data_IF_577433653597
#
_entry.id   IF_577433653597
#
_cell.length_a   1.000
_cell.length_b   1.000
_cell.length_c   1.000
_cell.angle_alpha   90.00
_cell.angle_beta   90.00
_cell.angle_gamma   90.00
#
_symmetry.space_group_name_H-M   'P 1'
#
loop_
_entity.id
_entity.type
_entity.pdbx_description
1 polymer ?
#
# COMPACT_ATOMS: atom_id res chain seq x y z
N UNK A 1 -19.99 -3.72 -86.59
CA UNK A 1 -19.97 -2.80 -85.67
C UNK A 1 -19.73 -3.47 -84.05
N UNK A 2 -19.01 -3.68 -83.86
CA UNK A 2 -18.24 -4.72 -82.85
C UNK A 2 -17.10 -4.26 -82.22
N UNK A 3 -16.65 -3.92 -82.50
CA UNK A 3 -15.02 -3.82 -82.11
C UNK A 3 -14.54 -2.57 -81.31
N UNK A 4 -15.20 -1.34 -82.05
CA UNK A 4 -14.93 -0.03 -81.45
C UNK A 4 -15.47 0.37 -79.88
N UNK A 5 -17.05 -0.40 -79.58
CA UNK A 5 -17.45 -0.13 -77.86
C UNK A 5 -16.60 -0.88 -76.80
N UNK A 6 -16.11 -1.75 -76.87
CA UNK A 6 -15.21 -2.39 -76.33
C UNK A 6 -13.91 -1.86 -75.47
N UNK A 7 -12.86 -1.42 -76.43
CA UNK A 7 -12.27 -0.57 -76.16
C UNK A 7 -12.30 0.97 -75.54
N UNK A 8 -13.42 2.02 -75.44
CA UNK A 8 -14.12 2.75 -74.36
C UNK A 8 -14.38 2.34 -73.41
N UNK A 9 -14.88 1.26 -72.71
CA UNK A 9 -14.84 0.84 -71.45
C UNK A 9 -13.90 0.82 -71.03
N UNK A 10 -12.91 -0.15 -71.04
CA UNK A 10 -11.85 -0.27 -70.75
C UNK A 10 -11.09 0.85 -70.54
N UNK A 11 -11.08 1.65 -70.81
CA UNK A 11 -10.39 3.24 -70.90
C UNK A 11 -10.68 3.82 -69.52
N UNK A 12 -12.07 4.08 -69.64
CA UNK A 12 -12.88 4.82 -68.66
C UNK A 12 -13.13 4.23 -66.90
N UNK A 13 -12.83 2.78 -67.16
CA UNK A 13 -12.61 2.51 -66.01
C UNK A 13 -11.70 2.09 -65.22
N UNK A 14 -10.16 2.38 -65.71
CA UNK A 14 -9.07 2.48 -65.24
C UNK A 14 -8.20 3.84 -64.82
N UNK A 15 -9.32 4.98 -65.19
CA UNK A 15 -9.05 6.37 -64.76
C UNK A 15 -9.78 6.80 -63.57
N UNK A 16 -11.20 5.90 -63.55
CA UNK A 16 -11.87 6.04 -61.99
C UNK A 16 -11.22 4.69 -61.00
N UNK A 17 -10.36 4.04 -61.41
CA UNK A 17 -9.82 3.30 -60.53
C UNK A 17 -8.57 3.99 -59.76
N UNK A 18 -8.11 4.89 -60.52
CA UNK A 18 -6.34 5.61 -60.13
C UNK A 18 -6.87 6.83 -59.07
N UNK A 19 -8.30 7.58 -59.61
CA UNK A 19 -8.83 8.56 -59.17
C UNK A 19 -9.59 8.32 -57.68
N UNK A 20 -9.70 7.04 -57.23
CA UNK A 20 -10.63 6.62 -55.76
C UNK A 20 -9.13 6.06 -54.95
N UNK A 21 -8.66 5.69 -55.45
CA UNK A 21 -7.02 5.35 -54.39
C UNK A 21 -6.43 6.60 -54.05
N UNK A 22 -6.33 7.87 -54.78
CA UNK A 22 -5.83 8.61 -54.49
C UNK A 22 -6.82 9.54 -53.60
N UNK A 23 -7.89 9.88 -53.66
CA UNK A 23 -8.74 10.17 -52.69
C UNK A 23 -9.04 9.57 -51.16
N UNK A 24 -8.08 8.09 -51.07
CA UNK A 24 -8.37 7.75 -50.06
C UNK A 24 -6.93 7.43 -49.14
N UNK A 25 -6.26 8.38 -49.85
CA UNK A 25 -4.57 8.82 -49.27
C UNK A 25 -4.64 10.46 -49.01
N UNK A 26 -6.03 10.80 -48.96
CA UNK A 26 -5.81 12.52 -48.22
C UNK A 26 -6.95 12.27 -47.46
N UNK A 27 -6.94 12.42 -46.11
CA UNK A 27 -7.53 12.85 -45.02
C UNK A 27 -8.29 11.86 -44.40
N UNK A 28 -7.22 11.54 -43.28
CA UNK A 28 -6.82 11.14 -42.00
C UNK A 28 -5.44 11.18 -41.71
N UNK A 29 -4.81 12.12 -42.11
CA UNK A 29 -3.78 12.96 -41.25
C UNK A 29 -4.47 14.01 -40.27
N UNK A 30 -5.42 13.00 -39.48
CA UNK A 30 -5.82 13.83 -38.19
C UNK A 30 -4.57 14.34 -37.70
N UNK A 31 -3.93 15.53 -37.84
CA UNK A 31 -3.02 16.19 -37.18
C UNK A 31 -3.59 15.97 -35.52
N UNK A 32 -2.43 14.92 -35.52
CA UNK A 32 -2.44 14.42 -33.80
C UNK A 32 -1.74 15.74 -33.57
N UNK A 33 -2.30 16.58 -33.00
CA UNK A 33 -1.88 17.24 -31.65
C UNK A 33 -0.78 16.39 -31.01
N UNK A 34 0.62 16.86 -30.68
CA UNK A 34 1.02 15.62 -30.26
C UNK A 34 0.47 14.96 -28.57
N UNK A 35 -0.11 14.28 -29.14
CA UNK A 35 -0.42 13.47 -27.82
C UNK A 35 0.65 13.26 -27.08
N UNK A 36 1.09 14.67 -25.83
CA UNK A 36 2.10 14.32 -25.07
C UNK A 36 1.85 12.44 -24.57
N UNK A 37 3.17 12.06 -24.77
CA UNK A 37 3.63 10.50 -24.40
C UNK A 37 3.55 10.27 -23.17
N UNK A 38 2.32 9.68 -22.54
CA UNK A 38 2.18 9.14 -21.35
C UNK A 38 3.95 8.89 -20.60
N UNK A 39 4.12 10.31 -19.54
CA UNK A 39 5.52 10.06 -18.61
C UNK A 39 5.36 9.35 -17.35
N UNK A 40 6.20 8.00 -17.54
CA UNK A 40 6.43 7.50 -16.26
C UNK A 40 6.87 8.28 -15.31
N UNK A 41 6.27 7.89 -14.02
CA UNK A 41 6.23 8.29 -13.14
C UNK A 41 7.67 7.91 -12.10
N UNK A 42 8.33 8.74 -11.46
CA UNK A 42 9.15 8.16 -10.47
C UNK A 42 9.18 8.41 -9.06
N UNK A 43 9.68 7.65 -8.27
CA UNK A 43 9.11 7.64 -6.87
C UNK A 43 10.26 7.96 -6.13
N UNK A 44 9.89 9.03 -5.07
CA UNK A 44 11.12 8.76 -4.19
C UNK A 44 10.53 8.56 -2.79
N UNK A 45 10.56 7.19 -2.79
CA UNK A 45 10.43 6.88 -1.24
C UNK A 45 10.89 7.50 0.19
N UNK A 46 10.75 8.34 0.79
CA UNK A 46 11.73 9.04 2.03
C UNK A 46 11.75 7.77 3.12
N UNK A 47 12.51 8.38 4.21
CA UNK A 47 12.90 7.35 5.32
C UNK A 47 11.15 7.13 5.79
N UNK A 48 10.84 5.71 6.02
CA UNK A 48 9.35 5.38 6.80
C UNK A 48 9.57 6.28 8.29
N UNK A 49 8.30 6.37 8.95
CA UNK A 49 8.29 6.32 10.12
C UNK A 49 8.09 5.44 11.03
N UNK A 50 9.12 5.67 12.12
CA UNK A 50 9.13 4.30 12.73
C UNK A 50 7.92 4.54 13.51
N UNK A 51 7.42 2.99 14.57
CA UNK A 51 6.43 3.00 15.55
C UNK A 51 7.32 3.68 16.62
N UNK A 52 6.23 4.87 17.13
CA UNK A 52 6.97 5.77 18.29
C UNK A 52 6.19 5.35 19.76
N UNK A 53 7.28 4.51 20.36
CA UNK A 53 6.52 3.80 21.51
C UNK A 53 5.70 5.06 22.51
N UNK A 54 4.91 4.71 23.20
CA UNK A 54 3.92 6.05 23.91
C UNK A 54 4.63 6.77 24.79
N UNK A 55 5.53 6.05 25.68
CA UNK A 55 6.66 6.60 26.43
C UNK A 55 7.56 7.60 25.55
N UNK A 56 7.62 7.87 24.01
CA UNK A 56 8.42 8.83 23.86
C UNK A 56 9.72 8.16 23.31
N UNK A 57 9.97 6.51 23.77
CA UNK A 57 11.04 6.66 23.22
C UNK A 57 11.26 5.61 21.79
N UNK A 58 12.22 6.10 21.32
CA UNK A 58 12.49 5.67 19.80
C UNK A 58 12.89 4.34 19.48
N UNK A 59 12.35 3.29 19.54
CA UNK A 59 12.58 1.95 19.47
C UNK A 59 10.99 1.35 18.36
N UNK A 60 11.79 1.42 17.28
CA UNK A 60 11.31 0.53 15.86
C UNK A 60 11.41 -0.56 14.85
N UNK A 61 10.79 -1.40 14.90
CA UNK A 61 11.00 -2.52 13.08
C UNK A 61 10.39 -2.28 12.75
N UNK A 62 11.18 -1.83 11.38
CA UNK A 62 9.57 -2.50 10.39
C UNK A 62 10.26 -3.75 9.43
N UNK A 63 11.16 -4.01 9.35
CA UNK A 63 11.37 -5.08 8.89
C UNK A 63 10.57 -6.36 9.08
N UNK A 64 10.62 -7.26 7.96
CA UNK A 64 9.56 -8.96 8.01
C UNK A 64 9.86 -9.60 9.42
N UNK A 65 11.44 -9.62 10.07
CA UNK A 65 11.58 -9.73 10.73
C UNK A 65 11.07 -9.32 12.66
N UNK A 66 10.57 -7.79 12.07
CA UNK A 66 10.13 -7.30 12.92
C UNK A 66 11.56 -6.71 13.89
N UNK A 67 12.34 -6.79 13.83
CA UNK A 67 13.61 -6.79 14.99
C UNK A 67 14.77 -5.70 14.04
N UNK A 68 14.26 -4.85 12.59
CA UNK A 68 15.58 -3.69 12.27
C UNK A 68 14.57 -2.47 11.91
N UNK A 69 14.71 -1.58 12.24
CA UNK A 69 14.45 0.09 11.56
C UNK A 69 13.87 0.05 10.33
N UNK A 70 14.72 -0.19 9.46
CA UNK A 70 15.16 -0.11 7.68
C UNK A 70 14.09 -1.43 6.62
N UNK A 71 14.07 -1.11 5.55
CA UNK A 71 13.40 -1.41 5.03
C UNK A 71 14.81 -2.78 4.58
N UNK A 72 14.28 -4.12 3.89
CA UNK A 72 14.92 -5.62 4.24
C UNK A 72 15.21 -6.15 3.00
N UNK A 73 16.12 -6.35 2.39
CA UNK A 73 16.16 -6.74 0.75
C UNK A 73 14.53 -8.06 0.45
N UNK A 74 14.51 -7.23 -0.64
CA UNK A 74 13.21 -7.93 -1.03
C UNK A 74 11.54 -7.59 -0.59
N UNK A 75 11.72 -6.52 0.41
CA UNK A 75 10.01 -5.72 0.40
C UNK A 75 9.67 -5.10 -0.67
N UNK A 76 8.61 -5.28 -0.72
CA UNK A 76 7.56 -5.23 -1.72
C UNK A 76 6.32 -3.97 -1.00
N UNK A 77 6.77 -2.88 -2.55
CA UNK A 77 5.63 -2.00 -2.12
C UNK A 77 4.33 -2.37 -3.17
N UNK A 78 2.72 -2.15 -2.97
CA UNK A 78 2.18 -1.89 -4.00
C UNK A 78 1.20 -0.64 -4.03
N UNK A 79 1.15 -0.28 -5.34
CA UNK A 79 1.01 1.12 -5.40
C UNK A 79 -0.42 1.14 -6.26
N UNK A 80 -1.28 2.57 -5.52
CA UNK A 80 -2.49 2.88 -6.41
C UNK A 80 -2.35 4.11 -7.24
N UNK A 81 -2.36 4.32 -7.97
CA UNK A 81 -2.55 5.61 -8.79
C UNK A 81 -3.55 5.70 -9.33
N UNK A 82 -4.15 7.22 -8.53
CA UNK A 82 -5.81 7.38 -9.17
C UNK A 82 -5.07 9.20 -10.10
N UNK A 83 -5.48 8.48 -11.57
CA UNK A 83 -5.32 9.30 -12.42
C UNK A 83 -6.71 10.62 -12.89
N UNK A 84 -6.47 11.85 -12.91
CA UNK A 84 -7.79 12.23 -13.60
C UNK A 84 -7.23 13.22 -14.63
N UNK A 85 -8.01 13.36 -15.81
CA UNK A 85 -7.87 14.06 -16.56
C UNK A 85 -9.55 14.64 -17.29
N UNK A 86 -9.31 15.80 -17.12
CA UNK A 86 -10.70 16.52 -17.88
C UNK A 86 -11.72 15.64 -17.29
N UNK A 87 -12.04 15.55 -16.13
CA UNK A 87 -13.38 15.07 -15.71
C UNK A 87 -13.41 13.49 -15.17
N UNK A 88 -12.53 12.84 -16.35
CA UNK A 88 -12.31 11.38 -16.14
C UNK A 88 -11.79 11.08 -15.24
N UNK A 89 -11.82 10.33 -14.23
CA UNK A 89 -10.44 9.54 -13.69
C UNK A 89 -10.71 7.59 -14.14
N UNK A 90 -9.22 7.25 -14.03
CA UNK A 90 -8.75 6.20 -14.29
C UNK A 90 -7.94 5.92 -12.95
N UNK A 91 -7.71 4.15 -13.00
CA UNK A 91 -6.48 3.64 -12.06
C UNK A 91 -5.54 2.95 -12.71
N UNK A 92 -4.36 2.99 -12.10
CA UNK A 92 -3.45 2.46 -12.52
C UNK A 92 -2.68 1.47 -11.09
N UNK A 93 -2.23 0.42 -11.17
CA UNK A 93 -1.69 -0.35 -10.10
C UNK A 93 -0.32 -1.26 -10.49
N UNK A 94 0.80 -1.27 -9.50
CA UNK A 94 2.28 -1.49 -9.81
C UNK A 94 2.45 -1.37 -8.53
N UNK A 95 3.80 -2.17 -8.87
CA UNK A 95 5.02 -2.51 -7.85
C UNK A 95 5.97 -2.09 -8.20
N UNK A 96 6.77 -1.89 -6.98
CA UNK A 96 8.33 -1.51 -6.45
C UNK A 96 8.99 -2.70 -5.58
N UNK A 97 10.34 -2.84 -5.64
CA UNK A 97 11.19 -3.73 -4.59
C UNK A 97 12.23 -3.21 -4.23
N UNK A 98 12.29 -3.22 -2.95
CA UNK A 98 13.65 -2.84 -2.28
C UNK A 98 14.90 -3.77 -2.27
N UNK A 99 15.93 -3.71 -3.02
CA UNK A 99 17.37 -4.50 -3.46
C UNK A 99 18.16 -4.14 -2.68
N UNK A 100 19.14 -4.77 -2.09
CA UNK A 100 20.63 -3.97 -1.14
C UNK A 100 21.23 -4.58 -1.95
N UNK A 101 22.37 -3.51 -2.20
CA UNK A 101 23.79 -4.11 -3.25
C UNK A 101 24.37 -3.45 -2.32
N UNK A 102 25.58 -4.19 -1.72
CA UNK A 102 26.15 -3.55 -0.73
C UNK A 102 25.89 -2.93 0.50
N UNK A 103 26.15 -2.18 0.72
CA UNK A 103 25.86 -0.94 1.86
C UNK A 103 24.27 -0.07 1.81
N UNK A 104 23.66 -0.23 0.66
CA UNK A 104 23.03 0.47 0.40
C UNK A 104 21.80 -0.08 -0.51
N UNK A 105 20.49 0.21 -0.23
CA UNK A 105 19.31 0.05 -0.72
C UNK A 105 18.48 0.67 -1.71
N UNK A 106 17.95 0.69 -2.73
CA UNK A 106 17.62 1.52 -3.84
C UNK A 106 15.85 0.53 -3.72
N UNK A 107 14.77 1.49 -3.82
CA UNK A 107 13.64 0.79 -4.73
C UNK A 107 13.83 0.98 -6.32
N UNK A 108 13.30 -0.59 -6.60
CA UNK A 108 13.29 -0.65 -8.22
C UNK A 108 11.93 0.72 -8.50
N UNK A 109 12.46 1.09 -10.23
CA UNK A 109 11.23 1.79 -10.72
C UNK A 109 9.78 0.73 -10.99
N UNK A 110 8.73 1.35 -10.60
CA UNK A 110 7.44 1.25 -10.76
C UNK A 110 7.22 -0.47 -12.15
N UNK A 111 6.99 -1.27 -11.80
CA UNK A 111 6.17 -2.23 -12.44
C UNK A 111 4.76 -2.73 -12.12
N UNK A 112 4.05 -2.87 -13.10
CA UNK A 112 4.20 -2.02 -14.24
C UNK A 112 4.31 -0.76 -14.52
N UNK A 113 5.08 0.01 -15.33
CA UNK A 113 5.22 1.18 -15.48
C UNK A 113 3.80 2.00 -15.19
N UNK A 114 3.94 2.90 -14.20
CA UNK A 114 2.73 4.00 -13.81
C UNK A 114 3.39 5.17 -15.35
N UNK A 115 2.33 5.12 -16.17
CA UNK A 115 2.09 6.29 -17.37
C UNK A 115 1.20 7.33 -17.39
N UNK A 116 1.71 8.60 -17.46
CA UNK A 116 0.62 9.71 -16.93
C UNK A 116 0.66 10.23 -18.18
N UNK A 117 -0.84 10.97 -18.64
CA UNK A 117 -0.47 11.94 -19.58
C UNK A 117 -0.21 13.27 -19.22
N UNK A 118 0.10 14.43 -19.91
CA UNK A 118 0.59 15.45 -19.93
C UNK A 118 -0.87 16.16 -18.96
N UNK A 119 -1.16 17.19 -18.41
CA UNK A 119 -2.22 18.06 -17.56
C UNK A 119 -3.10 17.20 -16.63
N UNK A 120 -2.72 15.65 -16.58
CA UNK A 120 -3.52 14.57 -15.33
C UNK A 120 -3.15 15.41 -14.71
N UNK A 121 -4.16 15.12 -13.36
CA UNK A 121 -3.47 14.88 -11.69
C UNK A 121 -3.92 13.30 -11.46
N UNK A 122 -2.66 13.45 -10.27
CA UNK A 122 -2.19 11.78 -9.87
C UNK A 122 -2.38 12.31 -8.36
N UNK A 123 -3.01 10.94 -7.85
CA UNK A 123 -2.27 11.01 -6.52
C UNK A 123 -2.08 8.79 -6.59
N UNK A 124 -1.19 9.10 -5.58
CA UNK A 124 -0.67 7.29 -5.40
C UNK A 124 -0.53 7.56 -3.76
N UNK A 125 -1.33 6.10 -3.82
CA UNK A 125 -1.24 5.20 -2.54
C UNK A 125 -0.22 4.34 -2.72
N UNK A 126 0.41 4.23 -1.39
CA UNK A 126 1.18 2.96 -2.14
C UNK A 126 1.06 2.02 -0.14
N UNK A 127 1.57 0.89 -0.53
CA UNK A 127 1.05 0.17 1.39
C UNK A 127 1.91 -1.04 1.25
N UNK A 128 2.83 -1.19 1.82
CA UNK A 128 4.01 -2.21 2.62
C UNK A 128 2.99 -3.07 3.30
N UNK A 129 3.77 -4.02 3.21
CA UNK A 129 3.53 -5.48 4.66
C UNK A 129 3.91 -6.61 3.94
N UNK A 130 4.10 -7.26 5.03
CA UNK A 130 4.94 -8.45 4.72
C UNK A 130 4.53 -9.69 4.67
N UNK A 131 2.63 -9.44 3.97
CA UNK A 131 1.60 -10.73 4.01
C UNK A 131 2.17 -11.61 3.08
N UNK A 132 1.40 -12.50 2.83
CA UNK A 132 1.32 -13.46 1.58
C UNK A 132 0.07 -12.92 0.64
N UNK A 133 0.71 -12.71 -0.94
CA UNK A 133 -0.04 -12.63 -1.91
C UNK A 133 -0.47 -13.80 -2.63
N UNK A 134 -1.88 -13.68 -3.04
CA UNK A 134 -2.71 -14.35 -3.97
C UNK A 134 -3.56 -13.88 -4.84
N UNK A 135 -2.61 -13.85 -6.06
CA UNK A 135 -3.94 -13.10 -7.22
C UNK A 135 -3.67 -11.58 -6.44
N UNK A 136 -4.52 -10.89 -6.22
CA UNK A 136 -4.97 -9.74 -5.75
C UNK A 136 -5.01 -9.76 -4.63
N UNK A 137 -4.88 -10.44 -3.46
CA UNK A 137 -5.26 -10.73 -2.51
C UNK A 137 -4.38 -10.53 -1.33
N UNK A 138 -3.80 -9.82 -0.66
CA UNK A 138 -2.83 -9.71 0.10
C UNK A 138 -3.41 -10.65 1.59
N UNK A 139 -2.61 -11.76 2.11
CA UNK A 139 -3.59 -12.70 3.41
C UNK A 139 -2.68 -11.84 4.48
N UNK A 140 -3.51 -11.15 5.56
CA UNK A 140 -2.75 -10.96 6.49
C UNK A 140 -2.85 -11.53 7.81
N UNK A 141 -2.56 -11.48 8.85
CA UNK A 141 -2.24 -11.93 9.98
C UNK A 141 -2.10 -10.73 10.77
N UNK A 142 -1.92 -11.04 12.69
CA UNK A 142 -1.69 -10.62 13.73
C UNK A 142 -0.22 -10.38 13.91
N UNK A 143 0.72 -10.43 12.87
CA UNK A 143 1.83 -10.45 12.75
C UNK A 143 2.71 -9.93 11.80
N UNK A 144 1.25 -9.33 10.81
CA UNK A 144 2.11 -8.19 9.51
C UNK A 144 1.73 -7.04 10.08
N UNK A 145 3.07 -6.47 9.81
CA UNK A 145 2.83 -4.65 9.48
C UNK A 145 2.39 -4.57 8.59
N UNK A 146 1.40 -3.24 8.20
CA UNK A 146 0.54 -2.54 7.58
C UNK A 146 1.30 -1.14 7.50
N UNK A 147 1.90 -1.03 6.55
CA UNK A 147 2.51 1.02 6.15
C UNK A 147 1.70 1.31 5.25
N UNK A 148 1.16 2.53 5.07
CA UNK A 148 0.58 3.33 4.23
C UNK A 148 0.84 4.50 4.04
N UNK A 149 1.26 4.56 2.45
CA UNK A 149 1.71 6.80 1.95
C UNK A 149 1.06 6.94 1.61
N UNK A 150 0.56 8.05 1.22
CA UNK A 150 -0.11 8.73 0.24
C UNK A 150 0.51 9.99 -0.37
N UNK A 151 0.44 10.34 -1.33
CA UNK A 151 0.67 11.61 -1.94
C UNK A 151 -0.19 12.80 -1.75
N UNK A 152 0.60 13.75 -1.85
CA UNK A 152 -0.51 15.10 -2.10
C UNK A 152 -1.11 14.77 -3.87
N UNK A 153 -2.15 15.39 -4.18
CA UNK A 153 -2.10 15.59 -5.61
C UNK A 153 -0.83 16.68 -5.92
N UNK A 154 -0.85 15.71 -7.63
CA UNK A 154 0.23 16.24 -8.16
C UNK A 154 -0.12 16.33 -9.83
N UNK A 155 -0.14 17.53 -10.55
CA UNK A 155 -0.25 17.86 -11.71
C UNK A 155 0.85 17.84 -12.78
N UNK A 156 0.57 16.49 -13.13
CA UNK A 156 1.52 16.63 -14.34
C UNK A 156 1.60 17.37 -15.42
N UNK A 157 2.77 18.48 -15.38
CA UNK A 157 3.03 19.68 -16.28
C UNK A 157 4.18 18.93 -17.66
N UNK A 158 5.16 18.23 -17.36
CA UNK A 158 6.30 18.07 -17.88
C UNK A 158 7.37 16.64 -16.98
N UNK A 159 7.83 16.20 -17.95
CA UNK A 159 8.77 15.28 -16.86
C UNK A 159 9.04 15.39 -15.01
N UNK A 160 8.37 14.85 -14.43
CA UNK A 160 8.12 14.62 -13.35
C UNK A 160 9.03 14.79 -12.48
N UNK A 161 9.55 15.43 -11.59
CA UNK A 161 10.40 15.53 -10.35
C UNK A 161 10.08 14.32 -9.45
N UNK A 162 10.65 13.42 -9.18
CA UNK A 162 9.96 12.17 -8.30
C UNK A 162 9.24 12.52 -6.90
N UNK A 163 8.15 11.79 -7.03
CA UNK A 163 7.16 11.70 -6.19
C UNK A 163 7.66 11.17 -4.67
N UNK A 164 7.44 12.27 -3.65
CA UNK A 164 7.73 11.39 -2.43
C UNK A 164 6.76 11.06 -1.52
N UNK A 165 7.20 9.91 -0.92
CA UNK A 165 6.36 8.91 -0.16
C UNK A 165 6.77 8.88 0.88
N UNK A 166 5.81 9.01 2.39
CA UNK A 166 5.96 8.84 3.57
C UNK A 166 5.51 7.75 4.13
N UNK A 167 5.42 7.11 4.45
CA UNK A 167 4.93 5.49 5.18
C UNK A 167 5.11 5.43 6.55
N UNK A 168 3.40 5.30 6.74
CA UNK A 168 3.19 5.19 8.45
C UNK A 168 2.20 4.40 8.53
N UNK A 169 2.70 3.90 9.83
CA UNK A 169 1.81 2.38 10.03
C UNK A 169 0.11 2.54 10.11
N UNK A 170 -0.32 2.49 9.61
CA UNK A 170 -1.93 1.68 9.55
C UNK A 170 -2.39 1.51 11.23
N UNK A 171 -1.45 0.60 11.98
CA UNK A 171 -1.36 -0.21 13.08
C UNK A 171 -0.54 -0.05 14.26
N UNK A 172 -1.21 -0.43 15.62
CA UNK A 172 -0.38 -0.49 16.51
C UNK A 172 0.28 -1.53 17.12
N UNK A 173 1.61 -1.43 17.47
CA UNK A 173 2.28 -2.22 17.70
C UNK A 173 1.92 -3.01 19.12
N UNK A 174 2.10 -4.12 19.44
CA UNK A 174 2.12 -4.28 21.04
C UNK A 174 3.37 -5.20 21.24
N UNK A 175 3.78 -5.08 21.92
CA UNK A 175 4.83 -6.11 22.44
C UNK A 175 4.46 -6.74 23.75
N UNK A 176 4.11 -7.93 23.36
CA UNK A 176 3.42 -8.82 24.76
C UNK A 176 4.65 -9.47 24.99
N UNK A 177 5.26 -9.60 26.73
CA UNK A 177 5.93 -10.08 27.50
C UNK A 177 5.10 -10.85 28.69
N UNK A 178 6.24 -11.36 29.61
CA UNK A 178 5.27 -12.33 30.90
C UNK A 178 4.09 -13.35 30.96
N UNK A 179 4.39 -13.85 28.99
CA UNK A 179 3.78 -14.96 29.02
C UNK A 179 4.54 -16.35 29.24
N UNK A 180 4.03 -17.49 29.68
CA UNK A 180 4.74 -18.64 29.82
C UNK A 180 3.96 -19.86 29.57
N UNK A 181 4.35 -20.84 29.62
CA UNK A 181 3.11 -22.17 29.82
C UNK A 181 2.73 -22.37 31.06
N UNK A 182 3.12 -21.39 32.23
CA UNK A 182 2.24 -21.48 33.42
C UNK A 182 1.31 -20.22 33.41
N UNK A 183 1.27 -19.01 32.44
CA UNK A 183 0.48 -17.56 32.31
C UNK A 183 0.35 -17.43 30.94
N UNK A 184 -0.60 -17.79 30.54
CA UNK A 184 -1.43 -17.94 28.94
C UNK A 184 -2.20 -16.18 29.12
N UNK A 185 -2.69 -15.66 28.38
CA UNK A 185 -3.52 -14.87 28.22
C UNK A 185 -4.71 -14.76 26.99
N UNK A 186 -5.77 -14.40 27.29
CA UNK A 186 -6.53 -14.07 26.25
C UNK A 186 -6.87 -13.18 25.66
N UNK A 187 -6.59 -12.53 24.74
CA UNK A 187 -6.38 -11.23 24.11
C UNK A 187 -8.09 -10.81 23.16
N UNK A 188 -8.40 -9.71 23.00
CA UNK A 188 -9.68 -9.05 22.02
C UNK A 188 -8.80 -7.88 21.37
N UNK A 189 -8.83 -8.35 20.60
CA UNK A 189 -7.60 -7.62 19.38
C UNK A 189 -8.70 -7.10 17.93
N UNK A 190 -8.40 -6.09 17.24
CA UNK A 190 -8.82 -6.17 15.97
C UNK A 190 -7.82 -6.40 15.30
N UNK A 191 -7.59 -7.29 14.93
CA UNK A 191 -6.06 -7.80 13.60
C UNK A 191 -6.75 -7.13 12.03
N UNK A 192 -5.65 -6.76 11.10
CA UNK A 192 -5.75 -7.08 9.83
C UNK A 192 -5.56 -8.39 9.58
N UNK A 193 -6.74 -8.44 8.37
CA UNK A 193 -7.16 -9.65 7.16
C UNK A 193 -6.64 -9.54 6.02
N UNK A 194 -7.05 -8.76 4.96
CA UNK A 194 -6.64 -8.72 3.93
C UNK A 194 -6.16 -7.39 3.09
N UNK A 195 -5.81 -6.63 2.61
CA UNK A 195 -5.51 -5.80 1.64
C UNK A 195 -5.96 -6.47 0.57
N UNK A 196 -6.63 -5.59 -0.71
CA UNK A 196 -6.86 -6.02 -2.30
C UNK A 196 -5.78 -4.85 -3.11
N UNK A 197 -4.74 -5.58 -3.80
CA UNK A 197 -3.45 -5.12 -4.01
C UNK A 197 -4.06 -4.45 -5.38
N UNK A 198 -5.19 -4.40 -6.15
CA UNK A 198 -5.34 -3.82 -7.30
C UNK A 198 -7.30 -3.30 -6.93
N UNK A 199 -7.36 -2.43 -5.57
CA UNK A 199 -8.49 -1.95 -5.19
C UNK A 199 -9.78 -0.99 -6.64
N UNK A 200 -10.49 -1.16 -7.00
CA UNK A 200 -11.37 -0.63 -8.26
C UNK A 200 -11.84 0.11 -7.77
N UNK A 201 -11.48 1.56 -6.88
CA UNK A 201 -11.08 2.68 -6.59
C UNK A 201 -10.10 3.78 -6.58
N UNK A 202 -8.60 2.80 -6.47
CA UNK A 202 -7.35 3.55 -6.57
C UNK A 202 -7.32 3.59 -5.20
N UNK A 203 -8.03 2.99 -3.92
CA UNK A 203 -7.15 3.37 -2.61
C UNK A 203 -7.72 2.16 -1.70
N UNK A 204 -6.40 1.97 -1.41
CA UNK A 204 -6.55 0.60 -0.53
C UNK A 204 -7.15 0.88 1.03
N UNK A 205 -7.89 -0.64 1.23
CA UNK A 205 -8.41 -0.53 2.19
C UNK A 205 -7.86 -1.87 2.87
N UNK A 206 -8.09 -1.76 4.10
CA UNK A 206 -7.73 -2.85 4.98
C UNK A 206 -8.49 -3.78 5.39
N UNK A 207 -8.82 -4.89 5.32
CA UNK A 207 -9.93 -5.75 5.95
C UNK A 207 -9.69 -5.81 7.33
N UNK A 208 -10.55 -6.28 8.17
CA UNK A 208 -10.04 -6.52 9.71
C UNK A 208 -10.91 -7.11 10.38
N UNK A 209 -10.82 -8.03 11.54
CA UNK A 209 -11.74 -8.63 12.27
C UNK A 209 -10.91 -8.70 13.54
N UNK A 210 -12.39 -8.47 14.58
CA UNK A 210 -12.38 -8.24 16.11
C UNK A 210 -12.19 -10.14 16.41
N UNK A 211 -11.01 -10.43 16.87
CA UNK A 211 -10.97 -11.48 17.45
C UNK A 211 -11.12 -11.74 18.82
N UNK A 212 -12.30 -11.48 19.40
CA UNK A 212 -13.02 -11.52 21.09
C UNK A 212 -12.34 -12.81 21.28
N UNK A 213 -11.98 -12.77 22.54
CA UNK A 213 -11.96 -13.51 23.90
C UNK A 213 -11.40 -15.14 23.25
N UNK A 214 -11.54 -15.19 22.05
CA UNK A 214 -10.46 -16.91 21.64
C UNK A 214 -9.36 -16.48 20.99
N UNK A 215 -8.37 -15.70 21.15
CA UNK A 215 -7.14 -15.74 20.90
C UNK A 215 -6.46 -15.91 22.38
N UNK A 216 -6.15 -17.17 22.42
CA UNK A 216 -5.20 -17.28 23.76
C UNK A 216 -3.72 -16.98 22.91
N UNK A 217 -2.84 -16.60 24.38
CA UNK A 217 -1.39 -16.23 23.70
C UNK A 217 -0.98 -17.04 25.01
N UNK A 218 -0.13 -17.95 23.98
CA UNK A 218 0.69 -18.85 25.02
C UNK A 218 2.69 -18.74 24.91
N UNK A 219 3.00 -17.49 24.00
CA UNK A 219 3.94 -17.07 24.02
C UNK A 219 4.27 -15.49 24.25
N UNK A 220 5.43 -15.14 23.97
CA UNK A 220 6.15 -13.62 23.90
C UNK A 220 6.15 -13.02 22.47
N UNK A 221 5.20 -12.02 22.54
CA UNK A 221 5.00 -11.77 21.01
C UNK A 221 5.03 -10.73 20.63
N UNK A 222 5.10 -10.31 19.32
CA UNK A 222 4.83 -8.75 18.68
C UNK A 222 3.67 -9.05 18.19
N UNK A 223 2.40 -7.75 18.25
CA UNK A 223 1.15 -8.23 17.08
C UNK A 223 0.85 -6.76 17.16
N UNK A 224 0.64 -7.12 15.46
CA UNK A 224 0.15 -5.29 14.84
C UNK A 224 -2.04 -5.87 14.96
N UNK A 225 -2.28 -4.60 14.87
CA UNK A 225 -3.66 -4.55 15.46
C UNK A 225 -4.39 -2.89 14.93
N UNK A 226 -5.27 -2.71 14.48
CA UNK A 226 -6.12 -1.73 14.27
C UNK A 226 -5.73 -0.80 15.83
N UNK A 227 -6.14 0.42 16.08
CA UNK A 227 -6.38 1.43 16.77
C UNK A 227 -7.47 0.90 17.38
N UNK A 228 -7.92 0.73 18.86
CA UNK A 228 -9.41 0.41 19.34
C UNK A 228 -9.54 -0.11 20.70
N UNK A 229 -10.19 -0.41 21.32
CA UNK A 229 -10.22 -1.05 22.63
C UNK A 229 -9.48 -2.42 22.67
N UNK A 230 -8.55 -2.37 23.40
CA UNK A 230 -7.74 -3.63 23.41
C UNK A 230 -7.81 -4.12 24.73
N UNK A 231 -7.80 -5.23 24.82
CA UNK A 231 -7.91 -6.19 26.35
C UNK A 231 -7.07 -7.00 26.33
N UNK A 232 -6.65 -7.87 27.86
CA UNK A 232 -5.67 -8.97 28.11
C UNK A 232 -5.76 -9.43 29.13
N UNK A 233 -6.37 -10.65 28.86
CA UNK A 233 -6.55 -11.38 30.53
C UNK A 233 -6.13 -12.17 31.11
N UNK A 234 -4.79 -12.31 31.74
CA UNK A 234 -3.98 -13.41 31.94
C UNK A 234 -4.89 -14.22 32.85
N UNK A 235 -4.28 -15.72 32.96
CA UNK A 235 -4.59 -16.80 33.48
C UNK A 235 -3.97 -17.16 34.91
N UNK A 236 -2.72 -16.92 34.85
CA UNK A 236 -2.14 -17.35 36.23
C UNK A 236 -1.39 -16.15 36.47
N UNK A 237 -0.95 -15.33 37.34
CA UNK A 237 -2.11 -14.88 38.15
C UNK A 237 -2.80 -14.01 37.20
N UNK A 238 -3.89 -14.26 37.86
CA UNK A 238 -5.08 -13.45 36.99
C UNK A 238 -5.05 -11.60 36.97
N UNK A 239 -4.59 -11.23 35.56
CA UNK A 239 -4.15 -9.70 35.35
C UNK A 239 -5.03 -9.26 34.56
N UNK A 240 -5.72 -8.07 34.56
CA UNK A 240 -6.67 -7.64 33.43
C UNK A 240 -5.77 -6.30 32.32
N UNK A 241 -5.52 -6.01 31.54
CA UNK A 241 -5.23 -5.03 30.84
C UNK A 241 -5.84 -4.25 29.66
N UNK A 242 -6.35 -3.30 29.85
CA UNK A 242 -7.33 -2.39 29.35
C UNK A 242 -6.50 -1.12 28.63
N UNK A 243 -6.46 -1.28 27.25
CA UNK A 243 -5.99 0.24 26.51
C UNK A 243 -7.20 0.54 25.72
N UNK A 244 -8.02 1.67 26.58
CA UNK A 244 -9.13 2.85 25.56
C UNK A 244 -8.55 2.68 24.85
N UNK A 245 -10.00 2.77 23.69
CA UNK A 245 -9.97 3.41 22.29
C UNK A 245 -9.34 4.92 22.34
N UNK A 246 -9.45 5.75 23.44
CA UNK A 246 -8.91 7.32 23.12
C UNK A 246 -7.70 7.10 23.64
N UNK A 247 -7.01 6.11 23.97
CA UNK A 247 -5.58 6.18 24.36
C UNK A 247 -4.84 5.08 23.11
N UNK A 248 -5.22 4.49 21.98
CA UNK A 248 -4.58 4.05 20.97
C UNK A 248 -4.45 5.06 19.91
N UNK A 249 -3.54 5.16 19.37
CA UNK A 249 -3.10 6.37 18.40
C UNK A 249 -2.01 5.25 17.32
N UNK A 250 -2.73 4.98 16.65
CA UNK A 250 -1.91 4.13 15.22
C UNK A 250 -0.42 4.90 15.02
N UNK A 251 0.45 3.79 14.45
CA UNK A 251 1.61 3.91 14.20
C UNK A 251 2.79 4.03 16.09
N UNK A 252 1.71 3.80 16.74
CA UNK A 252 2.50 3.68 18.34
C UNK A 252 2.50 1.91 18.90
N UNK A 253 3.91 2.24 19.40
CA UNK A 253 3.90 0.45 20.37
C UNK A 253 3.65 0.96 21.35
N UNK A 254 3.10 -0.30 22.30
CA UNK A 254 2.65 -0.30 23.56
C UNK A 254 3.31 -1.87 24.28
N UNK A 255 4.03 -1.76 25.23
CA UNK A 255 4.68 -2.52 25.65
C UNK A 255 3.86 -3.03 26.82
N UNK A 256 3.43 -4.60 26.80
CA UNK A 256 2.43 -5.30 27.78
C UNK A 256 2.97 -6.40 28.12
N UNK A 257 3.32 -5.87 29.85
CA UNK A 257 3.77 -7.23 30.63
C UNK A 257 2.58 -7.96 31.11
N UNK A 258 2.42 -9.13 30.89
CA UNK A 258 1.50 -9.75 31.50
C UNK A 258 1.42 -11.07 32.39
N UNK A 259 3.35 -10.88 32.75
CA UNK A 259 3.88 -11.29 34.46
C UNK A 259 3.53 -10.89 35.55
N UNK A 260 3.61 -11.68 36.74
CA UNK A 260 3.27 -11.68 37.76
C UNK A 260 3.24 -10.32 38.78
N UNK A 261 4.07 -9.89 37.98
CA UNK A 261 4.15 -8.26 38.71
C UNK A 261 2.82 -7.87 38.61
N UNK A 262 2.25 -6.80 40.18
CA UNK A 262 0.93 -6.28 40.09
C UNK A 262 1.35 -5.10 39.90
N UNK A 263 0.76 -4.66 38.47
CA UNK A 263 0.42 -3.38 37.75
C UNK A 263 -0.11 -3.51 36.11
N UNK A 264 -0.83 -2.99 35.59
CA UNK A 264 -1.26 -2.43 34.29
C UNK A 264 -0.09 -1.25 34.36
N UNK A 265 0.75 -1.20 33.03
CA UNK A 265 1.14 -0.26 32.90
C UNK A 265 0.41 0.79 31.66
N UNK A 266 0.57 1.96 31.89
CA UNK A 266 0.12 2.58 31.05
C UNK A 266 0.91 2.55 29.69
N UNK A 267 0.26 2.92 28.59
CA UNK A 267 1.24 3.63 27.12
C UNK A 267 2.26 3.91 27.63
N UNK A 268 2.23 5.27 28.35
CA UNK A 268 3.72 5.86 28.63
C UNK A 268 4.61 5.55 29.95
N UNK A 269 4.45 4.65 30.18
CA UNK A 269 5.16 3.99 31.32
C UNK A 269 4.87 4.02 32.61
N UNK A 270 4.03 4.69 33.02
CA UNK A 270 3.13 4.58 34.07
C UNK A 270 2.28 3.77 34.73
N UNK A 271 2.58 2.92 36.24
CA UNK A 271 1.50 1.82 36.65
C UNK A 271 0.38 2.54 36.57
N UNK A 272 -1.11 2.05 36.40
CA UNK A 272 -1.95 2.39 36.72
C UNK A 272 -2.57 2.62 38.47
N UNK A 273 -2.43 3.55 38.54
CA UNK A 273 -2.67 4.05 39.80
C UNK A 273 -4.03 3.47 40.61
N UNK A 274 -4.26 2.44 41.02
CA UNK A 274 -5.86 2.10 41.66
C UNK A 274 -6.20 3.10 42.80
N UNK A 275 -7.40 3.30 42.28
CA UNK A 275 -7.86 4.60 42.94
C UNK A 275 -8.21 3.94 44.65
#
# INVERSE_FOLDING_TARGET
MKKYLLHTLYSTLSICSLSLLVLCAACTEQDGLPSADPQPLTLAISETVPFVEVTGNSNTRIADSGTTLTWENGDKIYLAATITLNGTTTYAYSTATYTISGSTGTWSDPDPALSVPSGATVKIEAIYTNGTLSGNIMTLTEKNIVMKATSTNITITASTAAIPLKFKSELVRLDITGISNTNTALANIDIPQSIDTQPANGSFSITHAIVGSAKELTTNEVYYVFPGSITFMAKNPPKLVQILYSDVVANQSYPIDMGPDSGTIRPDGEPFVKP
#
